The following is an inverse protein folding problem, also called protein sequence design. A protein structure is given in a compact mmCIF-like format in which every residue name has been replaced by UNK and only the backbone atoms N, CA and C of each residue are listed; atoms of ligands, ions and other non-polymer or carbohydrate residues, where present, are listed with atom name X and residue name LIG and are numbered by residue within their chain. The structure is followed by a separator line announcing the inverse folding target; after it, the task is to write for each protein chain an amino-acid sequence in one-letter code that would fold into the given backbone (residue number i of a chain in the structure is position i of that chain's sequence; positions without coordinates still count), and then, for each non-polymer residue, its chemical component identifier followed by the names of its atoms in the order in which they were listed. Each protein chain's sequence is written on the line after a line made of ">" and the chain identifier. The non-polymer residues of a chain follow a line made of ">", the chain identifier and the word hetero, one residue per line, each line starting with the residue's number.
data_IF_635331079942
#
_entry.id   IF_635331079942
#
_cell.length_a   1.000
_cell.length_b   1.000
_cell.length_c   1.000
_cell.angle_alpha   90.00
_cell.angle_beta   90.00
_cell.angle_gamma   90.00
#
_symmetry.space_group_name_H-M   'P 1'
#
loop_
_entity.id
_entity.type
_entity.pdbx_description
1 polymer ?
#
# COMPACT_ATOMS: atom_id res chain seq x y z
N UNK A 1 5.17 -18.43 -12.37
CA UNK A 1 4.47 -17.17 -11.84
C UNK A 1 4.26 -16.62 -12.92
N UNK A 2 2.83 -16.14 -12.83
CA UNK A 2 2.25 -14.94 -13.54
C UNK A 2 1.56 -14.13 -12.50
N UNK A 3 1.81 -12.86 -12.96
CA UNK A 3 1.26 -11.96 -11.80
C UNK A 3 0.65 -11.22 -12.92
N UNK A 4 -0.62 -10.61 -12.27
CA UNK A 4 -1.65 -9.90 -12.60
C UNK A 4 -1.53 -7.95 -11.58
N UNK A 5 -0.92 -6.67 -11.48
CA UNK A 5 -1.12 -5.96 -10.77
C UNK A 5 -2.69 -5.42 -10.95
N UNK A 6 -2.94 -4.58 -10.20
CA UNK A 6 -4.32 -4.00 -9.85
C UNK A 6 -4.38 -3.00 -8.90
N UNK A 7 -4.94 -1.83 -9.37
CA UNK A 7 -5.40 -0.79 -8.64
C UNK A 7 -7.15 -0.87 -8.70
N UNK A 8 -7.43 -1.44 -7.58
CA UNK A 8 -8.66 -1.68 -7.01
C UNK A 8 -9.96 -0.89 -7.37
N UNK A 9 -9.81 0.36 -6.86
CA UNK A 9 -10.42 1.62 -7.17
C UNK A 9 -10.75 1.90 -8.65
N UNK A 10 -9.79 1.41 -9.44
CA UNK A 10 -9.95 2.01 -11.04
C UNK A 10 -10.43 0.89 -11.88
N UNK A 11 -9.79 -0.51 -11.92
CA UNK A 11 -9.94 -1.80 -12.47
C UNK A 11 -11.40 -1.72 -13.01
N UNK A 12 -12.51 -1.35 -12.10
CA UNK A 12 -13.52 -2.05 -13.03
C UNK A 12 -14.35 -0.57 -13.35
N UNK A 13 -13.61 0.55 -12.41
CA UNK A 13 -14.22 2.08 -11.75
C UNK A 13 -15.52 2.12 -11.11
N UNK A 14 -15.87 3.05 -11.03
CA UNK A 14 -17.08 3.09 -10.11
C UNK A 14 -18.06 2.38 -10.40
N UNK A 15 -18.85 1.63 -9.60
CA UNK A 15 -20.73 1.07 -9.50
C UNK A 15 -21.47 1.52 -8.87
N UNK A 16 -22.24 2.09 -9.74
CA UNK A 16 -23.67 2.64 -9.31
C UNK A 16 -22.56 4.17 -8.49
N UNK A 17 -21.66 5.04 -9.04
CA UNK A 17 -21.29 6.15 -8.31
C UNK A 17 -19.85 5.65 -6.91
N UNK A 18 -20.23 4.28 -6.31
CA UNK A 18 -19.47 4.42 -5.25
C UNK A 18 -18.18 3.34 -5.97
N UNK A 19 -17.07 3.21 -5.36
CA UNK A 19 -15.93 2.43 -5.45
C UNK A 19 -16.88 0.91 -4.94
N UNK A 20 -15.89 0.02 -5.38
CA UNK A 20 -16.83 -1.44 -5.76
C UNK A 20 -15.67 -1.89 -4.45
N UNK A 21 -16.55 -2.68 -3.47
CA UNK A 21 -15.97 -2.94 -1.83
C UNK A 21 -14.90 -4.44 -2.41
N UNK A 22 -14.62 -4.60 -1.54
CA UNK A 22 -13.18 -5.64 -1.37
C UNK A 22 -14.38 -6.93 -2.24
N UNK A 23 -14.66 -7.30 -1.66
CA UNK A 23 -15.73 -8.61 -1.96
C UNK A 23 -16.18 -8.52 -3.32
N UNK A 24 -16.98 -7.23 -4.01
CA UNK A 24 -17.30 -7.42 -4.93
C UNK A 24 -16.20 -7.32 -6.07
N UNK A 25 -15.02 -6.52 -6.00
CA UNK A 25 -13.72 -7.21 -6.71
C UNK A 25 -13.52 -8.83 -6.84
N UNK A 26 -13.43 -9.27 -5.91
CA UNK A 26 -13.10 -10.52 -5.81
C UNK A 26 -13.90 -11.27 -6.58
N UNK A 27 -15.57 -11.12 -6.81
CA UNK A 27 -16.17 -11.45 -7.41
C UNK A 27 -16.26 -11.47 -8.93
N UNK A 28 -15.35 -10.48 -9.56
CA UNK A 28 -15.39 -10.37 -11.32
C UNK A 28 -13.55 -10.61 -11.39
N UNK A 29 -13.27 -10.38 -10.49
CA UNK A 29 -11.45 -10.43 -10.55
C UNK A 29 -11.09 -12.10 -10.35
N UNK A 30 -11.81 -12.91 -10.14
CA UNK A 30 -11.42 -14.88 -9.79
C UNK A 30 -11.62 -15.10 -10.93
N UNK A 31 -12.83 -14.89 -11.81
CA UNK A 31 -13.29 -15.02 -13.12
C UNK A 31 -12.12 -14.53 -13.93
N UNK A 32 -11.45 -13.78 -14.18
CA UNK A 32 -10.79 -13.05 -15.31
C UNK A 32 -9.37 -13.79 -14.67
N UNK A 33 -8.74 -13.57 -13.53
CA UNK A 33 -7.71 -14.21 -13.50
C UNK A 33 -7.28 -15.35 -14.38
N UNK A 34 -8.74 -16.29 -13.27
CA UNK A 34 -8.50 -17.66 -13.91
C UNK A 34 -8.40 -17.97 -15.19
N UNK A 35 -9.66 -17.28 -15.98
CA UNK A 35 -9.42 -17.00 -17.83
C UNK A 35 -8.51 -17.12 -18.28
N UNK A 36 -7.55 -16.12 -17.75
CA UNK A 36 -5.91 -15.66 -18.52
C UNK A 36 -5.18 -16.13 -18.04
N UNK A 37 -5.06 -17.41 -17.45
CA UNK A 37 -4.37 -17.65 -17.01
C UNK A 37 -2.76 -17.41 -15.81
N UNK A 38 -3.33 -16.12 -15.10
CA UNK A 38 -3.08 -15.40 -13.98
C UNK A 38 -2.66 -16.51 -12.56
N UNK A 39 -1.15 -16.56 -11.91
CA UNK A 39 -1.19 -17.47 -10.90
C UNK A 39 -1.29 -16.37 -9.80
N UNK A 40 -0.70 -15.26 -9.42
CA UNK A 40 -1.10 -14.49 -8.87
C UNK A 40 -1.85 -13.07 -9.30
N UNK A 41 -2.09 -12.34 -7.77
CA UNK A 41 -2.36 -10.48 -8.25
C UNK A 41 -2.01 -9.93 -6.93
N UNK A 42 -1.31 -9.11 -7.67
CA UNK A 42 -0.38 -7.53 -7.07
C UNK A 42 -1.28 -6.73 -7.23
N UNK A 43 -1.37 -6.83 -5.91
CA UNK A 43 -2.79 -4.78 -5.18
C UNK A 43 -1.58 -3.92 -4.79
N UNK A 44 -2.04 -3.06 -6.05
CA UNK A 44 -1.31 -1.28 -5.48
C UNK A 44 -1.86 -0.99 -4.32
N UNK A 45 -1.01 0.08 -3.72
CA UNK A 45 -1.30 -0.07 -1.95
C UNK A 45 -2.58 0.31 -1.20
N UNK A 46 -2.59 -0.49 -0.27
CA UNK A 46 -4.12 -0.29 0.17
C UNK A 46 -3.81 0.15 1.72
N UNK A 47 -2.54 0.56 1.84
CA UNK A 47 -2.70 1.84 3.39
C UNK A 47 -3.32 2.89 3.08
N UNK A 48 -4.07 3.26 4.37
CA UNK A 48 -5.18 4.91 3.96
C UNK A 48 -4.37 5.17 3.70
N UNK A 49 -5.09 6.51 2.70
CA UNK A 49 -4.43 7.76 1.83
C UNK A 49 -5.27 7.99 1.35
N UNK A 50 -5.73 9.76 1.56
CA UNK A 50 -6.55 10.80 1.40
C UNK A 50 -6.44 11.87 0.47
N UNK A 51 -5.36 10.82 -0.61
CA UNK A 51 -5.05 11.71 -2.35
C UNK A 51 -5.35 10.69 -3.21
N UNK A 52 -6.77 10.48 -4.06
CA UNK A 52 -6.73 9.16 -5.07
C UNK A 52 -6.00 9.15 -6.04
N UNK A 53 -5.37 10.70 -6.42
CA UNK A 53 -4.61 10.65 -7.62
C UNK A 53 -3.21 9.99 -7.24
N UNK A 54 -2.34 9.85 -6.04
CA UNK A 54 -1.75 9.01 -5.61
C UNK A 54 -1.78 7.30 -5.96
N UNK A 55 -2.99 6.92 -5.98
CA UNK A 55 -3.08 5.54 -6.23
C UNK A 55 -2.48 4.73 -4.96
N UNK A 56 -2.41 4.84 -4.11
CA UNK A 56 -2.14 4.56 -2.41
C UNK A 56 -0.74 4.70 -1.88
N UNK A 57 0.04 5.24 -3.03
CA UNK A 57 1.56 5.48 -2.75
C UNK A 57 1.96 6.89 -2.00
N UNK A 58 1.19 7.70 -1.40
CA UNK A 58 0.87 8.48 -0.70
C UNK A 58 -0.10 8.11 0.75
N UNK A 59 0.21 7.28 1.73
CA UNK A 59 -0.14 6.43 2.57
C UNK A 59 -0.23 7.54 3.58
N UNK A 60 -1.07 7.39 4.60
CA UNK A 60 -1.32 7.83 5.70
C UNK A 60 -1.47 7.50 7.06
N UNK A 61 -1.68 5.77 6.85
CA UNK A 61 -2.07 4.96 7.53
C UNK A 61 -1.25 4.00 7.37
N UNK A 62 -0.39 3.77 8.11
CA UNK A 62 0.19 2.17 7.77
C UNK A 62 -0.09 0.89 8.01
N UNK A 63 -1.24 1.23 9.38
CA UNK A 63 -1.81 -0.16 9.82
C UNK A 63 -3.51 0.13 9.48
N UNK A 64 -3.91 0.47 8.37
CA UNK A 64 -5.13 0.90 8.55
C UNK A 64 -5.42 0.28 6.71
N UNK A 65 -6.45 0.12 6.46
CA UNK A 65 -6.93 -0.60 5.07
C UNK A 65 -7.32 1.00 4.54
N UNK A 66 -7.41 0.95 2.74
CA UNK A 66 -8.00 2.10 2.67
C UNK A 66 -9.88 1.65 2.73
N UNK A 67 -10.38 2.66 3.72
CA UNK A 67 -12.17 2.51 4.30
C UNK A 67 -13.24 2.82 2.78
N UNK A 68 -12.47 3.32 1.67
CA UNK A 68 -13.49 3.48 0.34
C UNK A 68 -13.98 1.93 -0.20
N UNK A 69 -13.00 0.98 -0.07
CA UNK A 69 -13.24 -0.56 -0.85
C UNK A 69 -13.70 -1.36 0.28
N UNK A 70 -14.29 -0.68 1.45
CA UNK A 70 -14.71 -1.36 2.69
C UNK A 70 -13.90 -1.32 4.38
N UNK A 71 -14.27 -2.39 4.85
CA UNK A 71 -13.70 -2.68 6.07
C UNK A 71 -12.48 -3.73 6.51
N UNK A 72 -11.49 -3.45 6.84
CA UNK A 72 -10.50 -5.08 7.32
C UNK A 72 -10.84 -6.41 7.43
N UNK A 73 -12.02 -6.63 7.79
CA UNK A 73 -12.16 -8.10 7.92
C UNK A 73 -12.45 -8.27 5.97
N UNK A 74 -13.44 -7.57 5.66
CA UNK A 74 -14.15 -7.52 3.96
C UNK A 74 -12.22 -7.59 3.37
N UNK A 75 -11.33 -6.92 3.65
CA UNK A 75 -10.28 -6.76 3.06
C UNK A 75 -9.64 -9.21 3.42
N UNK A 76 -9.65 -9.06 4.34
CA UNK A 76 -9.69 -10.72 4.92
C UNK A 76 -10.32 -11.49 3.99
N UNK A 77 -11.79 -11.66 3.94
CA UNK A 77 -12.79 -12.25 2.87
C UNK A 77 -12.13 -12.13 1.76
N UNK A 78 -11.87 -10.83 0.64
CA UNK A 78 -11.19 -11.49 -0.39
C UNK A 78 -9.96 -11.74 -0.44
N UNK A 79 -8.92 -11.78 0.66
CA UNK A 79 -7.70 -12.60 0.64
C UNK A 79 -7.91 -14.01 0.91
N UNK A 80 -8.92 -14.34 1.54
CA UNK A 80 -9.20 -15.71 1.78
C UNK A 80 -10.06 -16.10 0.40
N UNK A 81 -10.79 -15.81 -0.40
CA UNK A 81 -11.36 -15.84 -1.38
C UNK A 81 -10.45 -16.08 -2.68
N UNK A 82 -9.35 -15.60 -2.85
CA UNK A 82 -8.11 -15.52 -3.69
C UNK A 82 -7.98 -16.92 -3.20
N UNK A 83 -7.17 -17.33 -2.27
CA UNK A 83 -6.74 -18.54 -1.59
C UNK A 83 -7.42 -19.26 -2.18
N UNK A 84 -8.83 -19.49 -1.85
CA UNK A 84 -9.58 -20.79 -2.18
C UNK A 84 -9.48 -20.77 -3.58
N UNK A 85 -9.22 -19.94 -4.41
CA UNK A 85 -9.71 -20.06 -5.65
C UNK A 85 -7.95 -20.22 -6.40
N UNK A 86 -6.94 -20.80 -5.28
CA UNK A 86 -6.13 -20.95 -5.88
C UNK A 86 -4.80 -19.98 -6.19
N UNK A 87 -5.58 -18.60 -6.24
CA UNK A 87 -4.64 -17.56 -6.13
C UNK A 87 -3.51 -16.67 -4.98
N UNK A 88 -2.01 -16.57 -5.22
CA UNK A 88 -1.50 -15.88 -4.39
C UNK A 88 -1.30 -14.04 -4.37
N UNK A 89 -1.67 -13.81 -3.43
CA UNK A 89 -2.12 -12.13 -3.37
C UNK A 89 -0.49 -11.25 -2.73
N UNK A 90 -0.29 -10.35 -3.68
CA UNK A 90 1.22 -9.86 -3.03
C UNK A 90 0.47 -8.58 -2.41
N UNK A 91 1.17 -7.48 -1.67
CA UNK A 91 0.84 -6.32 -1.71
C UNK A 91 1.60 -5.64 -1.73
N UNK A 92 2.04 -4.25 -3.05
CA UNK A 92 2.44 -3.19 -3.26
C UNK A 92 2.20 -2.26 -2.02
N UNK A 93 3.79 -2.35 -2.06
CA UNK A 93 4.45 -1.40 -0.07
C UNK A 93 5.39 -0.31 -0.41
N UNK A 94 4.40 0.87 0.13
CA UNK A 94 5.91 1.89 -0.14
C UNK A 94 6.28 2.58 0.92
N UNK A 95 7.57 2.12 1.28
CA UNK A 95 8.05 2.29 2.79
C UNK A 95 8.96 3.58 2.71
N UNK A 96 9.25 3.96 1.61
CA UNK A 96 9.88 4.96 1.33
C UNK A 96 9.74 6.20 2.11
N UNK A 97 8.31 6.52 1.30
CA UNK A 97 7.84 7.93 1.35
C UNK A 97 6.21 8.00 2.37
N UNK A 98 5.77 9.28 2.73
CA UNK A 98 4.33 8.98 3.31
C UNK A 98 3.85 10.83 3.00
N UNK A 99 2.08 10.66 3.01
CA UNK A 99 1.55 11.79 2.57
C UNK A 99 2.26 12.96 3.78
N UNK A 100 2.66 14.15 3.20
CA UNK A 100 2.49 15.86 3.13
C UNK A 100 1.60 16.42 4.59
N UNK A 101 0.56 15.55 4.89
CA UNK A 101 -0.74 16.48 5.57
C UNK A 101 -0.08 16.05 7.01
N UNK A 102 -0.04 17.09 7.63
CA UNK A 102 -0.13 17.36 9.20
C UNK A 102 -0.83 16.70 9.85
N UNK A 103 -2.20 16.19 9.57
CA UNK A 103 -2.98 15.61 10.34
C UNK A 103 -2.61 13.88 10.34
N UNK A 104 -1.31 13.71 9.76
CA UNK A 104 -1.10 12.18 9.90
C UNK A 104 0.36 12.23 10.22
N UNK A 105 1.17 11.57 9.84
CA UNK A 105 2.63 11.32 10.49
C UNK A 105 3.30 12.25 10.49
N UNK A 106 3.42 13.57 9.58
CA UNK A 106 4.61 13.99 9.65
C UNK A 106 4.16 15.47 10.74
N UNK A 107 5.25 15.59 11.30
CA UNK A 107 5.24 16.33 12.71
C UNK A 107 4.48 16.18 13.61
N UNK A 108 4.33 14.57 13.60
CA UNK A 108 3.25 13.77 14.28
C UNK A 108 3.31 14.09 15.52
N UNK A 109 4.29 14.07 16.73
CA UNK A 109 4.53 14.77 17.87
C UNK A 109 4.60 16.20 18.26
N UNK A 110 4.83 17.03 16.56
CA UNK A 110 5.41 18.47 16.75
C UNK A 110 6.61 18.35 16.64
N UNK A 111 7.31 17.43 16.49
CA UNK A 111 9.05 17.31 16.09
C UNK A 111 9.14 16.28 14.59
N UNK A 112 10.33 16.33 14.09
CA UNK A 112 10.21 15.23 13.11
C UNK A 112 10.53 13.87 13.27
N UNK A 113 9.53 13.32 13.92
CA UNK A 113 9.69 11.75 14.54
C UNK A 113 9.54 10.81 13.65
N UNK A 114 8.99 10.74 12.26
CA UNK A 114 9.48 10.14 11.19
C UNK A 114 10.30 9.95 10.20
N UNK A 115 10.42 11.95 9.42
CA UNK A 115 10.75 12.47 8.58
C UNK A 115 11.92 12.77 8.87
N UNK A 116 12.62 13.45 8.09
CA UNK A 116 14.20 14.02 7.87
C UNK A 116 14.20 15.01 8.50
N UNK A 117 14.90 15.51 9.60
CA UNK A 117 14.53 17.03 10.12
C UNK A 117 15.21 18.23 9.13
N UNK A 118 15.87 18.12 8.30
CA UNK A 118 16.15 19.22 7.18
C UNK A 118 15.37 19.21 5.90
N UNK A 119 14.91 20.28 5.66
CA UNK A 119 14.24 20.80 4.87
C UNK A 119 14.38 20.34 3.34
N UNK A 120 16.00 19.38 3.11
CA UNK A 120 16.79 19.24 1.88
C UNK A 120 16.09 18.05 1.29
N UNK A 121 16.08 17.08 2.48
CA UNK A 121 15.79 15.96 2.80
C UNK A 121 14.64 15.02 3.11
N UNK A 122 13.55 16.13 3.18
CA UNK A 122 12.42 16.18 4.15
C UNK A 122 10.89 15.60 2.67
N UNK A 123 11.33 16.20 2.02
CA UNK A 123 10.61 16.27 0.73
C UNK A 123 11.15 15.11 -0.26
N UNK A 124 10.15 14.68 -0.79
CA UNK A 124 10.32 14.03 -2.25
C UNK A 124 9.71 14.88 -3.50
N UNK A 125 10.21 14.46 -4.90
CA UNK A 125 9.84 14.74 -5.78
C UNK A 125 8.60 14.89 -6.05
N UNK A 126 7.66 14.10 -5.34
CA UNK A 126 6.30 13.24 -5.62
C UNK A 126 5.22 14.37 -4.96
N UNK A 127 6.00 15.15 -3.76
CA UNK A 127 5.55 16.34 -2.50
C UNK A 127 5.05 15.41 -1.34
N UNK A 128 5.91 14.18 -1.25
CA UNK A 128 5.45 13.70 0.10
C UNK A 128 6.63 14.00 0.85
N UNK A 129 6.71 13.09 2.41
CA UNK A 129 7.67 13.34 3.32
C UNK A 129 8.30 12.00 2.97
N UNK A 130 9.92 12.12 3.19
CA UNK A 130 10.87 10.54 2.88
C UNK A 130 11.00 10.30 4.32
N UNK A 131 10.27 8.85 4.60
CA UNK A 131 11.09 8.45 5.56
C UNK A 131 12.55 8.44 6.38
N UNK A 132 13.05 9.03 7.46
CA UNK A 132 14.40 8.91 7.55
C UNK A 132 14.81 7.46 8.44
N UNK A 133 15.16 6.89 7.19
CA UNK A 133 15.61 5.36 7.78
C UNK A 133 16.70 4.78 8.14
N UNK A 134 17.58 6.29 8.59
CA UNK A 134 18.43 6.29 9.74
C UNK A 134 17.95 5.81 11.08
N UNK A 135 16.77 6.09 11.19
CA UNK A 135 16.12 6.17 12.66
C UNK A 135 15.64 4.59 12.82
N UNK A 136 16.36 3.99 14.02
CA UNK A 136 15.81 2.89 14.46
C UNK A 136 13.96 2.30 14.48
N UNK A 137 13.37 3.57 15.29
CA UNK A 137 11.93 3.31 15.48
C UNK A 137 11.09 3.60 14.10
N UNK A 138 11.76 4.10 13.69
CA UNK A 138 11.13 4.51 11.89
C UNK A 138 11.44 2.66 10.89
N UNK A 139 12.61 2.21 10.95
CA UNK A 139 12.57 1.03 10.42
C UNK A 139 11.53 0.26 11.11
N UNK A 140 11.78 0.19 12.38
CA UNK A 140 10.64 -0.74 13.53
C UNK A 140 9.25 -0.48 13.15
N UNK A 141 8.70 0.69 13.04
CA UNK A 141 7.22 1.01 12.32
C UNK A 141 7.20 0.47 11.29
N UNK A 142 8.12 0.52 10.26
CA UNK A 142 7.91 0.04 8.99
C UNK A 142 7.98 -1.57 8.48
N UNK A 143 8.74 -2.46 9.50
CA UNK A 143 8.98 -3.57 9.30
C UNK A 143 7.69 -3.91 10.12
N UNK A 144 6.88 -3.46 10.92
CA UNK A 144 6.16 -3.91 11.91
C UNK A 144 4.75 -3.68 11.16
N UNK A 145 5.08 -2.72 10.21
CA UNK A 145 3.65 -2.80 9.24
C UNK A 145 3.47 -3.82 7.95
N UNK A 146 4.36 -3.94 7.81
CA UNK A 146 4.62 -5.06 6.72
C UNK A 146 4.35 -6.43 7.23
N UNK A 147 4.92 -6.70 8.06
CA UNK A 147 4.40 -8.26 9.42
C UNK A 147 2.69 -8.06 9.75
N UNK A 148 2.56 -7.25 9.75
CA UNK A 148 1.00 -6.85 10.23
C UNK A 148 -0.17 -7.69 8.91
N UNK A 149 0.56 -6.88 8.28
CA UNK A 149 -0.62 -7.41 6.45
C UNK A 149 0.03 -9.12 6.38
N UNK A 150 1.83 -9.33 6.39
CA UNK A 150 1.27 -11.05 6.20
C UNK A 150 0.62 -11.86 7.18
N UNK A 151 0.90 -11.12 8.51
CA UNK A 151 0.24 -12.29 9.43
C UNK A 151 -1.16 -11.90 9.73
N UNK A 152 -1.66 -10.79 9.81
CA UNK A 152 -3.35 -10.68 10.19
C UNK A 152 -4.31 -10.77 8.66
N UNK A 153 -3.26 -10.44 7.63
CA UNK A 153 -4.51 -10.41 6.30
C UNK A 153 -3.65 -11.55 5.76
N UNK A 154 -3.09 -11.92 6.05
CA UNK A 154 -2.51 -13.49 5.21
C UNK A 154 -1.92 -13.27 3.84
N UNK A 155 -1.57 -11.93 3.42
CA UNK A 155 -0.77 -11.46 2.09
C UNK A 155 0.48 -12.61 1.89
N UNK A 156 0.74 -12.90 1.15
CA UNK A 156 1.64 -13.80 0.63
C UNK A 156 2.85 -13.62 0.07
N UNK A 157 2.56 -12.18 -0.04
CA UNK A 157 4.32 -11.32 -0.77
C UNK A 157 3.94 -9.64 -0.31
N UNK A 158 5.16 -9.29 -0.67
CA UNK A 158 5.25 -7.48 -0.39
C UNK A 158 6.55 -7.56 -1.55
N UNK A 159 5.80 -6.56 -2.31
CA UNK A 159 6.29 -6.00 -3.49
C UNK A 159 6.79 -4.24 -2.94
N UNK A 160 8.05 -4.25 -2.87
CA UNK A 160 8.14 -2.66 -2.41
C UNK A 160 8.86 -1.76 -3.22
N UNK A 161 7.98 -0.90 -2.98
CA UNK A 161 8.37 0.32 -4.29
C UNK A 161 9.56 0.98 -3.82
N UNK A 162 9.89 2.29 -5.07
CA UNK A 162 11.29 3.13 -4.84
C UNK A 162 12.07 2.73 -4.17
N UNK A 163 12.65 1.11 -4.20
CA UNK A 163 13.77 0.70 -3.60
C UNK A 163 15.15 1.48 -4.10
N UNK A 164 15.26 2.02 -4.94
CA UNK A 164 16.08 2.30 -5.45
C UNK A 164 16.74 3.57 -4.36
N UNK A 165 15.55 4.62 -4.01
CA UNK A 165 15.65 5.64 -2.39
C UNK A 165 15.96 4.82 -1.81
N UNK A 166 15.56 3.57 -1.44
CA UNK A 166 15.97 3.07 0.47
C UNK A 166 18.15 2.76 -0.05
N UNK A 167 18.18 1.97 -1.30
CA UNK A 167 19.20 2.07 -0.95
C UNK A 167 20.61 3.12 -1.84
N UNK A 168 20.37 3.58 -2.37
CA UNK A 168 20.71 4.69 -2.86
C UNK A 168 20.68 5.94 -2.59
N UNK A 169 21.78 6.84 -1.52
CA UNK A 169 21.13 8.21 -1.04
C UNK A 169 21.21 9.32 -2.91
N UNK A 170 20.18 10.14 -2.30
CA UNK A 170 19.83 10.97 -3.33
C UNK A 170 19.62 10.13 -4.80
N UNK A 171 19.21 9.31 -4.68
CA UNK A 171 18.68 8.40 -6.02
C UNK A 171 19.71 8.15 -7.09
N UNK A 172 21.23 8.24 -6.43
CA UNK A 172 21.97 7.84 -7.33
C UNK A 172 22.82 8.93 -8.11
N UNK A 173 23.09 10.08 -7.51
CA UNK A 173 24.11 11.25 -7.53
C UNK A 173 25.00 10.77 -6.55
#
# INVERSE_FOLDING_TARGET
>A
VSIYEIHLGSWKGLIDGRYPSYEEVADYLIPYLKENGFTHVEIMPICQYPFDGSWGYQATGFFSVVSRYGNPFQLMSFIDRMHQAGFSVILDFAPVHFANDKFALREFDGSCLYEYGDMKHTFSPWGSCYFDLGKDPVRSFLMSAMNYYLTYFHFDGIRVDAVSNIVYWEGNK
#
